data_IF_399041860221
#
_entry.id   IF_399041860221
#
_cell.length_a   1.000
_cell.length_b   1.000
_cell.length_c   1.000
_cell.angle_alpha   90.00
_cell.angle_beta   90.00
_cell.angle_gamma   90.00
#
_symmetry.space_group_name_H-M   'P 1'
#
loop_
_entity.id
_entity.type
_entity.pdbx_description
1 polymer ?
#
# COMPACT_ATOMS: atom_id res chain seq x y z
N UNK A 1 -2.01 -34.31 11.73
CA UNK A 1 -3.25 -33.28 10.32
C UNK A 1 -2.34 -32.30 10.29
N UNK A 2 -2.27 -32.12 9.28
CA UNK A 2 -1.83 -30.18 9.09
C UNK A 2 -2.81 -29.46 9.14
N UNK A 3 -2.98 -28.56 10.75
CA UNK A 3 -4.19 -27.59 10.13
C UNK A 3 -3.74 -26.24 8.85
N UNK A 4 -4.42 -26.38 7.83
CA UNK A 4 -4.49 -25.27 7.48
C UNK A 4 -4.97 -24.15 7.83
N UNK A 5 -3.32 -23.07 8.53
CA UNK A 5 -4.16 -21.93 8.95
C UNK A 5 -4.95 -20.76 7.63
N UNK A 6 -5.63 -20.68 7.78
CA UNK A 6 -6.80 -19.70 6.41
C UNK A 6 -5.84 -18.42 6.31
N UNK A 7 -4.96 -18.11 5.37
CA UNK A 7 -4.63 -16.28 5.52
C UNK A 7 -5.94 -15.30 5.73
N UNK A 8 -5.94 -14.52 6.88
CA UNK A 8 -7.20 -13.85 7.26
C UNK A 8 -6.25 -12.72 6.30
N UNK A 9 -6.86 -12.74 5.25
CA UNK A 9 -7.42 -11.20 4.91
C UNK A 9 -8.47 -10.70 4.90
N UNK A 10 -8.40 -10.07 6.16
CA UNK A 10 -9.31 -9.02 6.59
C UNK A 10 -9.31 -7.83 5.35
N UNK A 11 -10.30 -7.00 5.15
CA UNK A 11 -9.70 -5.64 4.73
C UNK A 11 -8.87 -4.64 5.41
N UNK A 12 -8.53 -3.86 5.33
CA UNK A 12 -8.00 -2.74 6.07
C UNK A 12 -8.98 -1.87 5.98
N UNK A 13 -9.82 -1.92 6.96
CA UNK A 13 -11.73 -1.29 7.27
C UNK A 13 -11.63 0.12 7.42
N UNK A 14 -10.45 0.21 7.82
CA UNK A 14 -10.14 1.94 8.03
C UNK A 14 -9.91 2.94 7.40
N UNK A 15 -10.45 3.99 7.07
CA UNK A 15 -9.51 4.93 6.30
C UNK A 15 -8.72 5.61 7.03
N UNK A 16 -8.38 5.57 8.42
CA UNK A 16 -7.52 6.28 9.06
C UNK A 16 -6.06 6.06 9.05
N UNK A 17 -5.11 6.37 9.16
CA UNK A 17 -3.91 5.60 9.21
C UNK A 17 -3.26 5.19 10.99
N UNK A 18 -4.37 5.70 11.70
CA UNK A 18 -4.16 4.99 13.02
C UNK A 18 -4.46 4.16 13.30
N UNK A 19 -5.92 3.79 12.81
CA UNK A 19 -7.14 2.86 12.71
C UNK A 19 -6.16 1.65 11.99
N UNK A 20 -5.89 2.00 11.22
CA UNK A 20 -4.99 0.49 10.25
C UNK A 20 -3.86 0.28 11.18
N UNK A 21 -2.91 1.13 11.67
CA UNK A 21 -1.70 0.31 12.83
C UNK A 21 -2.07 -0.02 13.86
N UNK A 22 -3.38 0.63 14.55
CA UNK A 22 -4.09 -0.44 15.66
C UNK A 22 -4.70 -1.67 15.20
N UNK A 23 -5.58 -2.12 13.77
CA UNK A 23 -5.55 -3.03 13.69
C UNK A 23 -4.53 -4.47 13.31
N UNK A 24 -3.58 -3.65 12.72
CA UNK A 24 -2.08 -4.54 12.73
C UNK A 24 -1.73 -5.06 13.98
N UNK A 25 -1.57 -4.03 14.96
CA UNK A 25 -1.10 -4.41 16.51
C UNK A 25 -1.98 -5.57 16.85
N UNK A 26 -3.47 -5.42 17.25
CA UNK A 26 -4.34 -6.31 17.13
C UNK A 26 -3.98 -7.72 16.77
N UNK A 27 -4.16 -7.77 15.49
CA UNK A 27 -3.34 -9.15 14.59
C UNK A 27 -2.15 -9.48 14.87
N UNK A 28 -1.40 -8.27 15.51
CA UNK A 28 0.21 -9.66 15.94
C UNK A 28 0.25 -9.46 17.58
N UNK A 29 -0.77 -9.07 17.83
CA UNK A 29 -1.29 -9.42 19.31
C UNK A 29 -1.62 -10.78 19.74
N UNK A 30 -2.15 -11.62 18.46
CA UNK A 30 -2.98 -12.53 18.93
C UNK A 30 -2.17 -13.95 19.01
N UNK A 31 -2.88 -14.97 19.90
CA UNK A 31 -1.85 -16.13 20.36
C UNK A 31 -1.49 -16.53 19.07
N UNK A 32 -0.15 -17.36 19.26
CA UNK A 32 0.56 -17.98 18.27
C UNK A 32 -0.01 -18.83 17.44
N UNK A 33 -1.24 -19.50 17.90
CA UNK A 33 -1.70 -20.47 16.58
C UNK A 33 -3.09 -19.82 15.74
N UNK A 34 -2.95 -18.10 16.11
CA UNK A 34 -4.38 -17.82 15.43
C UNK A 34 -3.13 -16.55 14.75
N UNK A 35 -1.66 -16.01 15.02
CA UNK A 35 -1.54 -14.88 14.58
C UNK A 35 -1.09 -14.92 13.43
N UNK A 36 -0.67 -13.96 12.25
CA UNK A 36 -0.79 -13.94 11.04
C UNK A 36 0.98 -14.15 10.73
N UNK A 37 1.80 -14.88 9.93
CA UNK A 37 3.01 -14.99 9.80
C UNK A 37 3.45 -13.68 8.93
N UNK A 38 2.33 -12.81 7.98
CA UNK A 38 2.64 -12.06 7.24
C UNK A 38 1.99 -11.14 7.41
N UNK A 39 1.86 -9.75 7.50
CA UNK A 39 0.99 -8.57 7.56
C UNK A 39 1.58 -7.68 6.34
N UNK A 40 0.92 -7.25 5.79
CA UNK A 40 0.82 -6.26 4.75
C UNK A 40 0.41 -5.14 5.54
N UNK A 41 0.83 -3.76 5.43
CA UNK A 41 0.07 -2.52 5.82
C UNK A 41 0.94 -1.01 4.57
N UNK A 42 -0.60 -0.47 4.55
CA UNK A 42 -0.31 0.77 3.02
C UNK A 42 -0.84 1.76 4.14
N UNK A 43 -0.11 3.10 3.22
CA UNK A 43 -0.23 4.21 3.48
C UNK A 43 -0.49 5.02 2.02
N UNK A 44 -1.72 5.93 1.35
CA UNK A 44 -1.37 6.19 0.52
C UNK A 44 -1.61 7.72 1.13
N UNK A 45 -1.35 8.24 1.93
CA UNK A 45 -1.69 10.29 2.05
C UNK A 45 -0.51 10.65 1.85
N UNK A 46 0.33 10.47 1.73
CA UNK A 46 1.96 11.14 0.99
C UNK A 46 2.13 11.13 -0.38
N UNK A 47 1.63 10.51 -0.71
CA UNK A 47 1.35 10.42 -2.14
C UNK A 47 0.21 11.22 -2.75
N UNK A 48 -0.56 11.02 -2.28
CA UNK A 48 -1.81 12.17 -2.10
C UNK A 48 -1.80 13.52 -2.03
N UNK A 49 -0.88 13.80 -0.88
CA UNK A 49 -0.61 14.94 -0.57
C UNK A 49 0.59 15.42 -1.52
N UNK A 50 1.44 14.46 -2.25
CA UNK A 50 2.66 15.00 -2.96
C UNK A 50 1.45 14.90 -4.48
N UNK A 51 0.67 14.50 -4.78
CA UNK A 51 0.49 14.92 -6.17
C UNK A 51 -0.70 16.12 -6.14
N UNK A 52 -1.47 16.44 -5.22
CA UNK A 52 -1.69 17.80 -5.19
C UNK A 52 -1.09 18.80 -5.02
N UNK A 53 -0.30 18.88 -4.00
CA UNK A 53 0.38 20.59 -3.49
C UNK A 53 2.14 20.28 -4.30
N UNK A 54 2.86 18.94 -4.53
CA UNK A 54 3.94 19.21 -4.98
C UNK A 54 4.64 18.21 -3.85
N UNK A 55 5.86 17.54 -4.28
CA UNK A 55 6.56 16.94 -3.36
C UNK A 55 7.71 17.67 -2.26
N UNK A 56 7.71 18.83 -2.68
CA UNK A 56 8.47 19.63 -1.43
C UNK A 56 7.78 20.64 -0.84
N UNK A 57 6.40 20.57 -1.05
CA UNK A 57 5.22 21.37 -0.17
C UNK A 57 5.12 21.24 1.12
N UNK A 58 4.74 22.09 2.17
CA UNK A 58 4.37 21.97 3.39
C UNK A 58 3.69 21.15 3.95
N UNK A 59 2.53 20.45 2.86
CA UNK A 59 1.39 19.75 3.05
C UNK A 59 1.96 18.26 2.81
N UNK A 60 2.59 18.31 2.01
CA UNK A 60 3.33 16.98 1.62
C UNK A 60 3.90 16.24 3.08
N UNK A 61 5.03 17.83 3.53
CA UNK A 61 5.82 17.48 4.18
C UNK A 61 5.00 17.17 5.90
N UNK A 62 3.82 17.49 5.91
CA UNK A 62 2.51 17.23 7.14
C UNK A 62 2.56 16.11 7.19
N UNK A 63 2.03 15.59 5.75
CA UNK A 63 1.70 13.84 5.73
C UNK A 63 2.56 12.78 6.26
N UNK A 64 4.19 13.37 5.65
CA UNK A 64 5.32 12.81 5.80
C UNK A 64 5.70 12.15 7.31
N UNK A 65 5.33 13.79 7.93
CA UNK A 65 5.23 13.33 9.44
C UNK A 65 4.75 12.27 10.63
N UNK A 66 3.06 12.72 9.66
CA UNK A 66 2.06 11.74 10.28
C UNK A 66 2.47 10.40 10.34
N UNK A 67 2.82 10.17 8.91
CA UNK A 67 3.20 9.13 8.53
C UNK A 67 4.14 8.05 9.22
N UNK A 68 5.47 9.04 10.01
CA UNK A 68 6.19 8.97 10.29
C UNK A 68 5.68 8.31 12.03
N UNK A 69 5.13 9.07 12.59
CA UNK A 69 4.34 9.06 13.90
C UNK A 69 3.66 7.88 13.92
N UNK A 70 2.75 7.32 12.71
CA UNK A 70 2.14 6.06 12.67
C UNK A 70 3.07 5.21 12.62
N UNK A 71 4.63 4.88 11.81
CA UNK A 71 5.38 4.27 11.75
C UNK A 71 6.46 4.07 13.30
N UNK A 72 6.22 5.06 14.38
CA UNK A 72 6.98 4.97 15.49
C UNK A 72 5.84 4.11 16.41
N UNK A 73 4.66 4.38 16.23
CA UNK A 73 3.38 3.46 17.14
C UNK A 73 3.83 1.84 16.92
N UNK A 74 3.76 1.66 15.46
CA UNK A 74 4.00 0.35 14.96
C UNK A 74 4.81 -0.33 15.91
N UNK A 75 6.14 0.29 15.33
CA UNK A 75 7.99 -0.19 15.72
C UNK A 75 7.87 -0.58 17.59
N UNK A 76 6.93 0.51 18.30
CA UNK A 76 7.01 0.57 19.76
C UNK A 76 6.15 -0.86 20.17
N UNK A 77 5.21 -0.90 19.62
CA UNK A 77 4.26 -2.39 19.72
C UNK A 77 5.18 -3.19 19.47
N UNK A 78 5.91 -3.62 18.15
CA UNK A 78 6.66 -4.46 17.95
C UNK A 78 7.39 -5.27 18.81
N UNK A 79 8.25 -3.83 19.07
CA UNK A 79 9.34 -4.40 20.32
C UNK A 79 9.11 -4.56 21.57
N UNK A 80 7.82 -3.76 21.78
CA UNK A 80 7.13 -4.58 23.05
C UNK A 80 6.67 -6.36 22.94
N UNK A 81 6.17 -6.43 22.20
CA UNK A 81 5.55 -8.31 21.63
C UNK A 81 6.89 -8.75 21.74
N UNK A 82 7.87 -8.31 21.06
CA UNK A 82 9.52 -9.32 20.84
C UNK A 82 9.78 -9.36 22.38
N UNK A 83 9.77 -8.14 23.24
CA UNK A 83 10.54 -8.12 24.32
C UNK A 83 9.61 -9.21 25.94
N UNK A 84 8.42 -9.17 25.70
CA UNK A 84 7.16 -9.66 25.95
C UNK A 84 6.97 -11.06 25.67
N UNK A 85 6.87 -10.84 24.84
CA UNK A 85 6.01 -12.75 24.83
C UNK A 85 6.90 -13.43 23.65
N UNK A 86 8.63 -12.60 23.63
CA UNK A 86 9.37 -13.57 22.95
C UNK A 86 9.25 -13.67 21.36
N UNK A 87 8.91 -13.02 21.03
CA UNK A 87 8.15 -12.99 19.31
C UNK A 87 9.35 -12.59 18.66
N UNK A 88 9.25 -13.06 17.47
CA UNK A 88 10.42 -13.01 16.42
C UNK A 88 10.05 -12.09 15.33
N UNK A 89 9.05 -10.67 15.52
CA UNK A 89 8.34 -10.33 14.49
C UNK A 89 9.38 -8.58 13.81
N UNK A 90 9.95 -9.36 12.62
CA UNK A 90 10.53 -8.02 11.74
C UNK A 90 9.84 -7.04 10.87
N UNK A 91 10.05 -5.96 11.06
CA UNK A 91 9.66 -4.73 10.51
C UNK A 91 9.83 -4.46 9.03
N UNK A 92 9.50 -4.51 8.10
CA UNK A 92 10.34 -4.00 6.63
C UNK A 92 9.76 -2.64 6.20
N UNK A 93 10.27 -1.65 5.89
CA UNK A 93 9.98 -0.16 4.93
C UNK A 93 10.38 -0.51 3.96
N UNK A 94 8.76 0.32 3.08
CA UNK A 94 9.33 -0.05 1.42
C UNK A 94 8.38 1.26 0.95
N UNK A 95 8.88 1.64 -0.38
CA UNK A 95 7.79 2.69 -0.79
C UNK A 95 7.64 1.96 -2.33
N UNK A 96 5.92 2.10 -2.98
CA UNK A 96 6.19 1.42 -4.01
C UNK A 96 7.31 2.15 -5.40
N UNK A 97 7.25 3.35 -5.28
CA UNK A 97 7.57 4.26 -5.99
C UNK A 97 7.88 6.04 -5.45
N UNK A 98 8.96 6.56 -6.02
CA UNK A 98 9.27 8.20 -5.52
C UNK A 98 7.93 8.99 -5.67
N UNK A 99 8.44 10.45 -5.86
CA UNK A 99 7.92 11.59 -6.49
C UNK A 99 8.71 12.62 -7.58
N UNK A 100 8.36 13.20 -8.02
CA UNK A 100 8.79 14.32 -9.03
C UNK A 100 8.25 15.52 -9.36
N UNK A 101 8.71 16.58 -9.06
CA UNK A 101 7.71 17.73 -9.63
C UNK A 101 7.58 17.22 -11.26
N UNK A 102 6.76 18.27 -12.00
CA UNK A 102 6.04 18.17 -13.48
C UNK A 102 5.70 19.61 -13.54
N UNK A 103 6.48 19.81 -14.62
CA UNK A 103 6.42 21.39 -15.25
C UNK A 103 4.92 21.45 -15.87
N UNK A 104 3.89 22.09 -15.56
CA UNK A 104 2.76 22.25 -16.22
C UNK A 104 3.11 22.35 -18.10
N UNK A 105 4.28 22.95 -18.56
CA UNK A 105 4.54 23.57 -19.38
C UNK A 105 5.23 22.41 -20.76
N UNK A 106 5.76 20.98 -19.50
CA UNK A 106 6.57 20.13 -20.80
C UNK A 106 5.63 18.84 -20.62
N UNK A 107 4.69 18.63 -21.16
CA UNK A 107 3.88 17.78 -21.72
C UNK A 107 3.72 17.39 -23.11
N UNK A 108 4.12 16.46 -23.66
CA UNK A 108 3.49 15.72 -24.86
C UNK A 108 1.78 15.53 -25.26
N UNK A 109 1.69 17.05 -25.99
CA UNK A 109 -0.45 17.08 -26.12
C UNK A 109 -0.82 15.40 -27.42
N UNK A 110 -1.03 14.83 -26.75
CA UNK A 110 -1.19 13.69 -27.78
C UNK A 110 -2.39 14.00 -29.16
N UNK A 111 -3.10 15.20 -28.57
CA UNK A 111 -3.69 15.65 -29.56
C UNK A 111 -3.02 16.58 -30.97
N UNK A 112 -1.45 16.65 -30.93
CA UNK A 112 -1.09 17.56 -31.55
C UNK A 112 -0.03 16.22 -32.65
N UNK A 113 -0.21 14.51 -31.98
CA UNK A 113 0.55 14.05 -32.99
C UNK A 113 -0.43 13.33 -33.99
N UNK A 114 0.70 12.82 -34.92
CA UNK A 114 0.03 12.61 -36.14
C UNK A 114 -0.54 11.23 -35.58
N UNK A 115 -1.94 10.93 -36.13
CA UNK A 115 -2.60 9.84 -36.19
C UNK A 115 -2.44 8.83 -37.21
N UNK A 116 -2.05 7.78 -36.31
CA UNK A 116 -1.54 6.61 -37.36
C UNK A 116 -3.03 6.46 -38.52
N UNK A 117 -2.48 6.58 -39.54
CA UNK A 117 -3.97 5.96 -40.55
C UNK A 117 -4.06 4.94 -40.32
N UNK A 118 -3.53 3.79 -39.84
CA UNK A 118 -4.35 2.55 -39.70
C UNK A 118 -5.28 1.92 -37.98
N UNK A 119 -5.09 3.07 -36.87
CA UNK A 119 -5.85 3.08 -35.80
C UNK A 119 -7.09 3.87 -35.97
N UNK A 120 -8.16 3.17 -36.70
CA UNK A 120 -9.60 3.84 -36.51
C UNK A 120 -9.96 3.43 -34.95
N UNK A 121 -9.63 4.18 -34.14
CA UNK A 121 -10.54 4.12 -32.46
C UNK A 121 -11.89 5.04 -32.45
N UNK A 122 -12.72 4.72 -32.93
CA UNK A 122 -14.33 4.87 -32.20
C UNK A 122 -14.44 4.60 -31.36
N UNK A 123 -13.78 5.95 -30.04
CA UNK A 123 -14.42 5.62 -28.94
C UNK A 123 -15.82 6.50 -29.04
N UNK A 124 -16.85 6.23 -28.83
CA UNK A 124 -18.51 6.88 -28.21
C UNK A 124 -17.60 7.11 -26.98
N UNK A 125 -17.82 8.50 -26.94
CA UNK A 125 -17.52 7.97 -25.11
C UNK A 125 -19.41 8.42 -24.54
N UNK A 126 -18.98 7.42 -23.95
CA UNK A 126 -19.84 7.30 -22.57
C UNK A 126 -19.06 7.89 -21.52
N UNK A 127 -19.51 8.68 -20.89
CA UNK A 127 -19.09 9.49 -19.47
C UNK A 127 -18.95 8.67 -18.36
N UNK A 128 -17.74 7.56 -18.20
CA UNK A 128 -17.65 6.72 -16.92
C UNK A 128 -16.69 6.91 -16.32
N UNK A 129 -16.91 7.49 -15.31
CA UNK A 129 -16.41 8.45 -14.17
C UNK A 129 -15.27 7.45 -14.02
N UNK A 130 -14.07 7.41 -14.05
CA UNK A 130 -13.41 6.27 -13.33
C UNK A 130 -12.85 6.45 -12.17
N UNK A 131 -13.22 6.43 -11.07
CA UNK A 131 -12.90 5.92 -9.43
C UNK A 131 -11.54 5.12 -9.83
N UNK A 132 -10.60 5.25 -9.01
CA UNK A 132 -9.53 4.43 -8.60
C UNK A 132 -9.82 2.69 -8.90
N UNK A 133 -9.55 1.70 -9.46
CA UNK A 133 -10.05 0.18 -9.62
C UNK A 133 -8.68 -0.27 -8.55
N UNK A 134 -9.15 -0.92 -7.56
CA UNK A 134 -8.53 -1.83 -6.81
C UNK A 134 -7.72 -2.52 -8.09
N UNK A 135 -6.39 -2.47 -7.27
CA UNK A 135 -5.52 -3.98 -7.82
C UNK A 135 -5.75 -4.99 -6.79
N UNK A 136 -6.86 -6.22 -6.62
CA UNK A 136 -6.59 -6.90 -5.98
C UNK A 136 -5.78 -8.22 -7.11
N UNK A 137 -4.60 -8.61 -6.31
CA UNK A 137 -3.01 -9.60 -7.02
C UNK A 137 -3.87 -11.04 -6.82
N UNK A 138 -4.65 -11.67 -7.67
CA UNK A 138 -4.88 -13.17 -7.48
C UNK A 138 -3.22 -14.09 -7.33
N UNK A 139 -2.64 -14.03 -6.71
CA UNK A 139 -1.44 -15.27 -6.71
C UNK A 139 -2.73 -16.57 -6.44
N UNK A 140 -2.73 -17.68 -7.66
CA UNK A 140 -2.70 -18.94 -7.67
C UNK A 140 -1.45 -19.29 -7.44
N UNK A 141 -1.44 -20.71 -5.84
CA UNK A 141 -0.03 -21.44 -6.02
C UNK A 141 0.35 -21.85 -6.52
N UNK A 142 1.74 -21.39 -7.37
CA UNK A 142 2.61 -22.29 -7.72
C UNK A 142 3.15 -23.09 -6.34
N UNK A 143 3.20 -24.71 -6.93
CA UNK A 143 4.00 -25.30 -5.78
C UNK A 143 5.33 -25.27 -6.31
N UNK A 144 6.15 -25.21 -5.36
CA UNK A 144 7.41 -25.02 -5.30
C UNK A 144 8.04 -26.09 -4.52
N UNK A 145 8.16 -27.75 -4.48
CA UNK A 145 8.92 -28.37 -4.29
C UNK A 145 10.14 -28.10 -4.30
N UNK A 146 10.97 -27.95 -2.84
CA UNK A 146 12.21 -27.84 -2.44
C UNK A 146 13.03 -28.91 -2.18
N UNK A 147 14.22 -29.36 -3.37
CA UNK A 147 14.77 -30.54 -3.22
C UNK A 147 16.26 -30.00 -2.65
N UNK A 148 16.51 -30.28 -1.59
CA UNK A 148 17.96 -29.59 -0.79
C UNK A 148 18.26 -30.38 0.43
#
# INVERSE_FOLDING_TARGET
MPISCPLTIGPLTAECPTERVQQVVDWLSLPADQRPDLVTLYFSVVDSASHTYGPTAPATLSAIVEVDRQIAVLWQAIESLNLREGTDINLMLVSDHGMSEVDPNLFIDTNTLPRPKALSASMAARGSRITSATLMQILTPCQARWIG
#
